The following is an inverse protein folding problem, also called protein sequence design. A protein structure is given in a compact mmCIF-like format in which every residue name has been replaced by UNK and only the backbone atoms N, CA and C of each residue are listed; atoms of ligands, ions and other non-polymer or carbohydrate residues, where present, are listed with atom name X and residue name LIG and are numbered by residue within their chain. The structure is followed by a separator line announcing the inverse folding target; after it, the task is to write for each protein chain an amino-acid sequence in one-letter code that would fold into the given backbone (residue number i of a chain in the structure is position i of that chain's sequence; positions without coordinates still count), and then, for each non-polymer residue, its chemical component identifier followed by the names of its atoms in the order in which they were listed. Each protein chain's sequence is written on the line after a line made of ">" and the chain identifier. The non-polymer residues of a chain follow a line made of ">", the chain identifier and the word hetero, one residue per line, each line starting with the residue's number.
data_IF_552952800265
#
_entry.id   IF_552952800265
#
_cell.length_a   1.000
_cell.length_b   1.000
_cell.length_c   1.000
_cell.angle_alpha   90.00
_cell.angle_beta   90.00
_cell.angle_gamma   90.00
#
_symmetry.space_group_name_H-M   'P 1'
#
loop_
_entity.id
_entity.type
_entity.pdbx_description
1 polymer ?
#
# COMPACT_ATOMS: atom_id res chain seq x y z
N UNK A 1 24.53 -23.31 11.84
CA UNK A 1 22.86 -22.95 12.30
C UNK A 1 23.23 -21.76 13.00
N UNK A 2 23.00 -20.20 12.83
CA UNK A 2 23.16 -19.27 13.77
C UNK A 2 21.71 -19.32 14.50
N UNK A 3 22.29 -19.38 15.92
CA UNK A 3 21.15 -19.23 17.10
C UNK A 3 20.68 -17.68 16.99
N UNK A 4 19.56 -17.64 17.36
CA UNK A 4 18.68 -16.60 17.49
C UNK A 4 19.11 -16.20 18.62
N UNK A 5 19.32 -16.75 19.80
CA UNK A 5 19.71 -15.94 20.74
C UNK A 5 21.12 -15.50 21.20
N UNK A 6 21.63 -15.10 20.14
CA UNK A 6 22.71 -13.77 20.13
C UNK A 6 22.37 -12.64 19.40
N UNK A 7 20.96 -12.67 18.61
CA UNK A 7 20.07 -10.95 18.97
C UNK A 7 20.06 -10.30 19.37
N UNK A 8 20.71 -8.87 19.72
CA UNK A 8 20.26 -7.60 20.36
C UNK A 8 18.58 -7.14 20.41
N UNK A 9 18.33 -7.45 21.41
CA UNK A 9 16.51 -7.14 22.05
C UNK A 9 16.62 -5.61 22.10
N UNK A 10 15.83 -5.57 21.52
CA UNK A 10 15.48 -3.56 21.45
C UNK A 10 14.14 -3.30 21.95
N UNK A 11 13.87 -2.51 23.12
CA UNK A 11 12.11 -2.20 23.77
C UNK A 11 11.53 -1.35 22.41
N UNK A 12 10.61 -1.60 22.19
CA UNK A 12 9.95 -0.97 20.95
C UNK A 12 9.70 0.86 21.30
N UNK A 13 10.14 1.01 20.23
CA UNK A 13 9.91 2.62 20.19
C UNK A 13 8.71 3.16 20.05
N UNK A 14 8.27 4.35 21.05
CA UNK A 14 7.15 4.71 21.42
C UNK A 14 6.12 4.92 20.82
N UNK A 15 4.80 4.64 20.51
CA UNK A 15 3.87 4.47 19.47
C UNK A 15 3.79 5.63 18.78
N UNK A 16 4.22 6.00 17.18
CA UNK A 16 4.01 7.27 16.85
C UNK A 16 2.63 7.65 17.07
N UNK A 17 2.52 9.31 17.24
CA UNK A 17 1.23 9.69 17.37
C UNK A 17 0.03 9.49 16.09
N UNK A 18 -1.22 8.86 16.26
CA UNK A 18 -2.05 8.68 15.18
C UNK A 18 -1.84 9.70 14.63
N UNK A 19 -1.42 10.00 12.88
CA UNK A 19 -1.57 11.13 12.56
C UNK A 19 -3.06 11.21 12.41
N UNK A 20 -3.56 12.94 12.19
CA UNK A 20 -4.51 13.55 12.35
C UNK A 20 -5.23 13.15 10.88
N UNK A 21 -6.41 12.60 10.85
CA UNK A 21 -7.27 12.35 10.28
C UNK A 21 -7.45 12.67 8.17
N UNK A 22 -7.12 14.02 8.59
CA UNK A 22 -6.55 14.92 7.19
C UNK A 22 -5.87 13.88 6.51
N UNK A 23 -5.43 13.18 6.04
CA UNK A 23 -4.59 12.45 4.58
C UNK A 23 -4.88 13.42 3.93
N UNK A 24 -3.69 14.42 3.26
CA UNK A 24 -4.36 14.97 1.93
C UNK A 24 -3.84 13.85 0.88
N UNK A 25 -4.95 14.09 -0.12
CA UNK A 25 -4.88 13.40 -1.07
C UNK A 25 -3.98 13.63 -1.78
N UNK A 26 -2.84 12.40 -2.18
CA UNK A 26 -1.84 12.53 -2.70
C UNK A 26 -1.48 13.28 -4.13
N UNK A 27 -1.19 14.22 -4.47
CA UNK A 27 -0.76 14.63 -5.86
C UNK A 27 1.03 14.55 -6.53
N UNK A 28 1.24 13.77 -6.75
CA UNK A 28 2.31 13.65 -7.68
C UNK A 28 3.06 14.79 -8.33
N UNK A 29 3.66 15.40 -8.00
CA UNK A 29 4.65 16.22 -8.31
C UNK A 29 5.35 16.02 -9.67
N UNK A 30 5.34 15.47 -10.10
CA UNK A 30 6.06 14.22 -11.26
C UNK A 30 6.19 15.15 -12.99
N UNK A 31 7.38 15.45 -13.34
CA UNK A 31 7.33 16.24 -14.37
C UNK A 31 7.28 15.41 -15.24
N UNK A 32 7.54 14.00 -15.42
CA UNK A 32 7.07 12.82 -16.23
C UNK A 32 6.26 12.00 -15.77
N UNK A 33 5.03 11.66 -15.62
CA UNK A 33 4.24 10.34 -15.11
C UNK A 33 4.87 9.14 -16.16
N UNK A 34 5.84 9.01 -17.09
CA UNK A 34 6.19 7.41 -17.73
C UNK A 34 7.09 7.09 -16.48
N UNK A 35 7.97 7.93 -15.51
CA UNK A 35 9.00 6.98 -14.96
C UNK A 35 8.84 8.12 -13.18
N UNK A 36 8.33 8.98 -13.32
CA UNK A 36 8.01 9.47 -11.44
C UNK A 36 8.80 10.27 -11.39
N UNK A 37 10.05 9.86 -10.33
CA UNK A 37 11.29 10.53 -10.31
C UNK A 37 12.00 9.03 -10.35
N UNK A 38 12.07 7.94 -10.37
CA UNK A 38 12.77 7.01 -10.83
C UNK A 38 13.70 6.87 -12.14
N UNK A 39 13.33 7.71 -12.60
CA UNK A 39 14.30 8.08 -14.28
C UNK A 39 13.64 6.44 -15.31
N UNK A 40 13.45 5.66 -14.68
CA UNK A 40 13.13 4.32 -15.55
C UNK A 40 11.60 3.97 -16.19
N UNK A 41 11.05 3.89 -17.21
CA UNK A 41 10.11 3.97 -17.55
C UNK A 41 9.19 2.62 -16.13
N UNK A 42 7.51 2.77 -15.77
CA UNK A 42 7.33 2.04 -14.97
C UNK A 42 6.77 0.80 -15.58
N UNK A 43 7.38 -0.46 -15.11
CA UNK A 43 7.11 -1.81 -15.62
C UNK A 43 5.31 -1.94 -16.19
N UNK A 44 4.19 -1.29 -15.88
CA UNK A 44 3.00 -1.42 -16.51
C UNK A 44 2.69 -0.77 -17.45
N UNK A 45 3.59 0.47 -17.80
CA UNK A 45 3.86 0.60 -18.72
C UNK A 45 4.73 0.48 -19.91
N UNK A 46 5.73 -0.25 -19.63
CA UNK A 46 6.56 -1.66 -20.28
C UNK A 46 5.72 -2.63 -21.20
N UNK A 47 5.04 -3.14 -20.33
CA UNK A 47 3.92 -3.89 -20.77
C UNK A 47 3.17 -3.70 -22.26
N UNK A 48 2.68 -2.52 -21.86
CA UNK A 48 1.56 -1.41 -23.21
C UNK A 48 2.46 -1.83 -24.47
N UNK A 49 3.66 -1.70 -24.41
CA UNK A 49 4.64 -1.97 -25.60
C UNK A 49 5.20 -2.85 -25.77
N UNK A 50 5.44 -3.94 -24.33
CA UNK A 50 6.25 -5.06 -24.63
C UNK A 50 5.51 -6.10 -23.66
N UNK A 51 4.50 -6.62 -23.96
CA UNK A 51 3.45 -7.47 -23.29
C UNK A 51 4.50 -8.46 -22.20
N UNK A 52 5.26 -8.95 -23.05
CA UNK A 52 6.08 -10.62 -22.44
C UNK A 52 7.11 -9.70 -21.04
N UNK A 53 6.98 -8.29 -20.86
CA UNK A 53 8.06 -7.90 -20.11
C UNK A 53 8.02 -8.36 -18.79
N UNK A 54 9.21 -8.95 -18.47
CA UNK A 54 9.35 -9.36 -16.76
C UNK A 54 10.48 -7.99 -15.71
N UNK A 55 9.84 -7.62 -15.51
CA UNK A 55 10.83 -6.67 -14.14
C UNK A 55 11.53 -7.27 -13.46
N UNK A 56 11.76 -8.30 -13.34
CA UNK A 56 12.34 -9.22 -12.53
C UNK A 56 13.78 -10.13 -13.06
N UNK A 57 13.34 -10.09 -14.38
CA UNK A 57 14.67 -10.77 -15.42
C UNK A 57 15.00 -10.31 -16.53
N UNK A 58 14.26 -8.69 -16.85
CA UNK A 58 15.03 -8.34 -18.03
C UNK A 58 15.12 -7.03 -17.75
N UNK A 59 15.94 -5.88 -18.74
CA UNK A 59 16.55 -5.03 -18.33
C UNK A 59 15.57 -3.88 -17.92
N UNK A 60 15.70 -3.33 -17.01
CA UNK A 60 15.08 -1.50 -16.79
C UNK A 60 14.68 -0.79 -18.02
N UNK A 61 13.78 -0.34 -18.60
CA UNK A 61 13.60 0.22 -19.57
C UNK A 61 14.23 2.16 -19.39
N UNK A 62 15.37 2.74 -19.86
CA UNK A 62 15.28 3.64 -19.43
C UNK A 62 14.95 5.13 -20.35
N UNK A 63 13.93 6.42 -19.57
CA UNK A 63 12.87 7.04 -19.59
C UNK A 63 13.87 8.03 -20.68
N UNK A 64 13.31 8.09 -21.90
CA UNK A 64 14.13 8.77 -22.86
C UNK A 64 13.29 9.98 -23.14
N UNK A 65 12.46 10.31 -22.31
CA UNK A 65 11.36 11.53 -22.58
C UNK A 65 12.40 12.78 -22.58
N UNK A 66 11.92 13.41 -23.99
CA UNK A 66 12.75 15.02 -24.45
C UNK A 66 12.13 15.89 -23.21
N UNK A 67 11.45 15.90 -22.44
CA UNK A 67 10.96 16.87 -21.29
C UNK A 67 11.19 16.33 -20.14
N UNK A 68 12.29 15.18 -19.79
CA UNK A 68 12.57 14.26 -18.47
C UNK A 68 13.76 14.55 -18.40
N UNK A 69 14.64 14.80 -17.43
CA UNK A 69 16.01 14.83 -16.77
C UNK A 69 16.18 13.66 -15.66
N UNK A 70 15.30 12.78 -15.86
CA UNK A 70 15.11 11.90 -14.08
C UNK A 70 16.11 10.75 -14.59
N UNK A 71 16.15 10.20 -15.51
CA UNK A 71 16.95 9.21 -15.73
C UNK A 71 18.68 9.96 -15.63
N UNK A 72 18.91 10.98 -16.52
CA UNK A 72 20.55 11.24 -16.70
C UNK A 72 20.76 11.84 -14.74
N UNK A 73 19.81 12.60 -14.26
CA UNK A 73 20.13 12.89 -12.52
C UNK A 73 20.35 11.24 -12.03
N UNK A 74 19.10 10.38 -12.13
CA UNK A 74 19.31 9.55 -11.01
C UNK A 74 20.60 8.05 -11.52
N UNK A 75 20.46 7.92 -12.86
CA UNK A 75 21.57 6.93 -13.80
C UNK A 75 22.83 7.22 -14.57
N UNK A 76 22.60 8.52 -14.79
CA UNK A 76 23.91 9.35 -15.48
C UNK A 76 25.22 8.84 -15.27
N UNK A 77 25.68 8.31 -13.44
CA UNK A 77 26.56 7.61 -13.34
C UNK A 77 26.68 6.30 -13.74
N UNK A 78 25.98 5.56 -14.24
CA UNK A 78 25.69 4.25 -14.65
C UNK A 78 25.90 3.70 -16.15
N UNK A 79 26.30 2.69 -17.00
CA UNK A 79 26.71 2.77 -18.12
C UNK A 79 25.14 2.57 -18.54
N UNK A 80 24.62 3.25 -19.66
CA UNK A 80 23.79 2.79 -20.67
C UNK A 80 23.38 1.65 -21.22
N UNK A 81 24.63 0.90 -21.40
CA UNK A 81 24.31 -1.43 -21.46
C UNK A 81 23.54 -1.91 -20.65
N UNK A 82 23.55 -1.11 -19.18
CA UNK A 82 23.03 -2.09 -18.56
C UNK A 82 21.15 -1.63 -18.54
N UNK A 83 20.68 -0.60 -19.39
CA UNK A 83 19.19 -0.26 -20.01
C UNK A 83 18.66 -0.84 -20.99
N UNK A 84 17.59 -0.75 -20.81
CA UNK A 84 17.02 -0.82 -22.46
C UNK A 84 16.47 0.48 -22.90
N UNK A 85 16.90 0.94 -24.13
CA UNK A 85 16.70 1.94 -24.44
C UNK A 85 15.87 1.98 -26.16
N UNK A 86 15.46 0.60 -26.27
CA UNK A 86 14.39 0.55 -27.37
C UNK A 86 13.18 1.64 -27.27
N UNK A 87 13.16 2.17 -26.07
CA UNK A 87 11.60 2.97 -26.21
C UNK A 87 12.27 4.83 -26.36
N UNK A 88 12.35 4.70 -27.61
CA UNK A 88 12.60 6.45 -28.20
C UNK A 88 11.39 7.55 -27.61
N UNK A 89 12.22 8.38 -27.35
CA UNK A 89 11.62 9.74 -26.69
C UNK A 89 9.91 9.55 -27.45
N UNK A 90 9.46 9.42 -28.17
CA UNK A 90 8.11 9.59 -28.99
C UNK A 90 7.83 8.51 -27.95
N UNK A 91 7.85 7.46 -27.81
CA UNK A 91 7.41 6.25 -26.72
C UNK A 91 7.42 7.20 -25.85
N UNK A 92 8.50 7.22 -24.73
CA UNK A 92 8.35 7.50 -23.87
C UNK A 92 6.96 8.68 -23.67
N UNK A 93 6.86 9.98 -24.40
CA UNK A 93 5.94 10.97 -24.75
C UNK A 93 4.77 10.15 -24.45
N UNK A 94 4.35 8.80 -25.70
CA UNK A 94 2.89 8.37 -25.39
C UNK A 94 2.81 7.70 -24.20
N UNK A 95 3.82 7.13 -23.35
CA UNK A 95 3.13 6.51 -22.41
C UNK A 95 3.09 7.98 -21.07
N UNK A 96 4.04 9.09 -20.89
CA UNK A 96 3.30 9.75 -20.36
C UNK A 96 2.19 10.42 -20.26
N UNK A 97 1.75 10.55 -21.59
CA UNK A 97 0.25 10.87 -21.63
C UNK A 97 -0.76 10.13 -21.15
N UNK A 98 -0.43 9.06 -21.17
CA UNK A 98 -0.86 7.74 -20.58
C UNK A 98 -1.53 7.38 -19.44
N UNK A 99 -0.11 7.48 -18.65
CA UNK A 99 0.18 7.25 -17.24
C UNK A 99 -0.80 8.22 -16.33
N UNK A 100 -0.22 10.20 -17.02
CA UNK A 100 -1.36 11.05 -16.55
C UNK A 100 -2.41 11.21 -16.70
N UNK A 101 -3.14 10.54 -17.72
CA UNK A 101 -4.48 10.61 -17.64
C UNK A 101 -4.91 9.52 -16.74
N UNK A 102 -4.62 8.21 -16.57
CA UNK A 102 -4.71 7.26 -15.43
C UNK A 102 -4.36 8.15 -14.40
N UNK A 103 -3.70 8.71 -13.99
CA UNK A 103 -3.54 9.06 -12.70
C UNK A 103 -4.93 10.00 -12.35
N UNK A 104 -4.71 11.11 -13.21
CA UNK A 104 -6.22 11.92 -13.22
C UNK A 104 -7.24 11.10 -12.46
N UNK A 105 -7.63 9.62 -13.30
CA UNK A 105 -8.84 9.16 -12.87
C UNK A 105 -8.57 8.69 -11.70
N UNK A 106 -7.37 8.40 -10.76
CA UNK A 106 -7.47 7.73 -9.50
C UNK A 106 -7.29 8.31 -8.84
N UNK A 107 -7.26 9.76 -8.96
CA UNK A 107 -7.14 10.85 -7.90
C UNK A 107 -8.88 10.98 -8.11
N UNK A 108 -9.37 11.38 -9.14
CA UNK A 108 -11.09 11.36 -9.83
C UNK A 108 -11.82 10.34 -8.30
N UNK A 109 -11.29 8.86 -8.54
CA UNK A 109 -11.32 7.95 -7.74
C UNK A 109 -11.57 8.28 -5.97
N UNK A 110 -10.41 8.57 -5.68
CA UNK A 110 -9.67 9.11 -4.46
C UNK A 110 -10.76 9.94 -3.74
N UNK A 111 -10.81 11.31 -5.00
CA UNK A 111 -11.68 12.49 -4.33
C UNK A 111 -13.32 11.69 -3.73
N UNK A 112 -13.61 11.15 -4.57
CA UNK A 112 -15.14 10.26 -4.62
C UNK A 112 -15.81 9.37 -3.49
N UNK A 113 -14.30 8.45 -3.01
CA UNK A 113 -14.20 7.52 -2.07
C UNK A 113 -14.50 8.57 -0.60
N UNK A 114 -13.55 9.05 -0.90
CA UNK A 114 -13.19 10.55 0.45
C UNK A 114 -14.48 10.84 0.84
N UNK A 115 -15.14 11.44 -0.51
CA UNK A 115 -16.97 11.74 0.07
C UNK A 115 -17.82 11.11 0.32
N UNK A 116 -17.64 9.85 -0.55
CA UNK A 116 -18.43 8.55 0.02
C UNK A 116 -18.31 8.02 1.30
N UNK A 117 -17.38 8.05 1.94
CA UNK A 117 -16.60 7.51 3.67
C UNK A 117 -16.89 8.92 4.61
N UNK A 118 -16.65 10.19 4.19
CA UNK A 118 -17.41 10.62 4.64
C UNK A 118 -18.58 11.10 5.03
N UNK A 119 -19.52 10.83 4.30
CA UNK A 119 -20.71 10.96 3.91
C UNK A 119 -21.70 9.49 4.26
N UNK A 120 -20.89 8.47 4.58
CA UNK A 120 -21.35 7.69 5.48
C UNK A 120 -20.56 6.89 6.67
N UNK A 121 -20.83 7.76 7.64
CA UNK A 121 -20.33 7.77 9.20
C UNK A 121 -21.79 6.77 9.43
N UNK A 122 -21.83 6.02 9.62
CA UNK A 122 -22.20 4.66 10.11
C UNK A 122 -23.78 5.48 11.11
N UNK A 123 -24.97 5.53 10.42
CA UNK A 123 -26.00 5.89 11.79
C UNK A 123 -26.09 5.13 12.75
N UNK A 124 -25.37 5.14 13.83
CA UNK A 124 -25.49 4.17 14.88
C UNK A 124 -23.75 4.21 15.60
N UNK A 125 -22.75 4.72 15.24
CA UNK A 125 -21.80 5.08 15.81
C UNK A 125 -22.10 5.60 16.78
N UNK A 126 -22.99 6.07 17.81
CA UNK A 126 -23.02 6.75 19.15
C UNK A 126 -21.10 6.56 19.56
N UNK A 127 -21.02 7.92 20.43
CA UNK A 127 -20.11 7.81 21.56
C UNK A 127 -20.18 6.90 22.30
N UNK A 128 -19.19 5.92 22.65
CA UNK A 128 -19.31 4.86 23.97
C UNK A 128 -20.02 6.24 24.98
N UNK A 129 -21.17 5.67 25.56
CA UNK A 129 -21.55 5.90 26.51
C UNK A 129 -21.03 4.71 27.58
N UNK A 130 -21.10 5.59 29.01
CA UNK A 130 -20.58 5.57 30.44
C UNK A 130 -20.90 4.10 30.35
N UNK A 131 -22.13 3.36 29.91
CA UNK A 131 -22.86 2.46 30.22
C UNK A 131 -21.92 0.77 29.27
N UNK A 132 -21.53 1.45 28.15
CA UNK A 132 -21.06 0.59 27.06
C UNK A 132 -19.77 -0.06 27.86
N UNK A 133 -19.09 1.04 27.47
CA UNK A 133 -17.50 0.86 28.20
C UNK A 133 -17.80 -0.18 29.59
N UNK A 134 -19.02 0.04 30.35
CA UNK A 134 -19.19 -0.33 31.76
C UNK A 134 -19.41 -2.37 31.73
N UNK A 135 -20.15 -2.25 30.71
CA UNK A 135 -20.75 -3.59 29.85
C UNK A 135 -19.49 -4.20 29.17
N UNK A 136 -18.79 -3.76 28.73
CA UNK A 136 -17.56 -4.69 27.87
C UNK A 136 -16.30 -5.05 29.15
N UNK A 137 -16.63 -3.92 29.64
CA UNK A 137 -15.64 -4.68 31.23
C UNK A 137 -16.10 -5.62 32.04
N UNK A 138 -17.25 -5.83 32.24
CA UNK A 138 -17.97 -6.90 32.58
C UNK A 138 -18.13 -7.78 32.24
N UNK A 139 -18.05 -8.21 30.79
CA UNK A 139 -18.10 -9.45 29.85
C UNK A 139 -16.47 -9.71 29.49
N UNK A 140 -15.67 -8.77 29.46
CA UNK A 140 -14.27 -9.06 29.59
C UNK A 140 -13.95 -9.64 30.82
N UNK A 141 -14.60 -9.40 32.44
CA UNK A 141 -14.57 -10.33 33.34
C UNK A 141 -14.93 -11.68 33.27
N UNK A 142 -16.12 -11.86 33.03
CA UNK A 142 -16.76 -12.81 32.68
C UNK A 142 -16.05 -13.39 32.24
N UNK A 143 -15.21 -13.73 30.67
CA UNK A 143 -14.19 -14.24 29.87
C UNK A 143 -13.33 -14.37 30.81
N UNK A 144 -12.75 -13.60 31.54
CA UNK A 144 -11.07 -13.89 32.05
C UNK A 144 -11.25 -14.61 33.44
N UNK A 145 -12.35 -14.74 34.11
CA UNK A 145 -12.50 -15.94 34.91
C UNK A 145 -13.41 -17.09 34.53
N UNK A 146 -13.71 -17.51 33.71
CA UNK A 146 -13.99 -18.72 32.66
C UNK A 146 -12.70 -19.65 33.02
N UNK A 147 -12.66 -20.81 33.65
CA UNK A 147 -11.84 -22.01 33.33
C UNK A 147 -11.59 -22.50 32.58
N UNK A 148 -10.32 -23.32 32.24
CA UNK A 148 -9.60 -23.85 31.03
C UNK A 148 -10.31 -25.00 30.89
N UNK A 149 -11.66 -25.70 31.72
CA UNK A 149 -12.49 -26.63 31.37
C UNK A 149 -13.78 -26.05 30.70
N UNK A 150 -13.86 -24.73 30.99
CA UNK A 150 -15.54 -24.71 30.29
C UNK A 150 -14.86 -23.78 28.84
N UNK A 151 -14.01 -22.88 28.73
CA UNK A 151 -13.58 -22.80 28.11
C UNK A 151 -13.63 -23.96 26.62
N UNK A 152 -12.79 -25.02 27.14
CA UNK A 152 -12.88 -26.10 26.07
C UNK A 152 -14.25 -26.66 25.84
N UNK A 153 -15.46 -26.62 26.91
CA UNK A 153 -16.72 -27.24 26.26
C UNK A 153 -17.54 -26.11 25.54
N UNK A 154 -17.09 -24.87 25.88
CA UNK A 154 -17.86 -23.95 25.31
C UNK A 154 -17.04 -23.74 23.49
N UNK A 155 -15.99 -24.08 23.18
CA UNK A 155 -15.18 -23.94 22.09
C UNK A 155 -15.75 -25.68 21.20
N UNK A 156 -16.26 -26.27 22.33
CA UNK A 156 -17.12 -27.95 21.15
C UNK A 156 -18.35 -27.63 20.83
N UNK A 157 -18.87 -26.51 21.54
CA UNK A 157 -20.32 -25.97 21.43
C UNK A 157 -20.61 -25.28 20.30
N UNK A 158 -19.63 -23.94 20.19
CA UNK A 158 -19.57 -23.32 19.19
C UNK A 158 -18.89 -23.86 17.94
N UNK A 159 -17.97 -25.35 17.62
CA UNK A 159 -17.85 -25.22 16.77
C UNK A 159 -18.93 -26.19 16.02
N UNK A 160 -19.90 -26.86 17.10
CA UNK A 160 -20.85 -27.29 16.49
C UNK A 160 -20.42 -29.37 16.23
N UNK A 161 -20.88 -30.30 17.17
CA UNK A 161 -20.38 -31.28 17.78
C UNK A 161 -21.20 -32.05 16.50
N UNK A 162 -20.01 -32.05 15.32
CA UNK A 162 -20.54 -33.07 14.12
C UNK A 162 -19.59 -34.37 15.09
N UNK A 163 -20.45 -35.28 15.93
CA UNK A 163 -19.98 -36.24 16.88
C UNK A 163 -21.05 -37.10 16.15
N UNK A 164 -20.51 -38.22 14.84
CA UNK A 164 -20.97 -39.08 14.13
C UNK A 164 -20.30 -40.59 15.21
#
# INVERSE_FOLDING_TARGET
>A
MSNIDDLPQFEPLPLREPKSEEEELFYPEWHCFCCGDSGIVQAHLVKLVMPNYDSDRDKWVACQNWNCTKFDHRWGAVDLDNFDTRFKPDICAKLDKLSRKDWRTTISIQVELKKLSSSKKMPGAKDRTPNDDREVWQRKEEIENISSQQWAGMRKAYMGSNDD
#
